data_IF_931555893976
#
_entry.id   IF_931555893976
#
_cell.length_a   1.000
_cell.length_b   1.000
_cell.length_c   1.000
_cell.angle_alpha   90.00
_cell.angle_beta   90.00
_cell.angle_gamma   90.00
#
_symmetry.space_group_name_H-M   'P 1'
#
loop_
_entity.id
_entity.type
_entity.pdbx_description
1 polymer ?
#
# COMPACT_ATOMS: atom_id res chain seq x y z
N UNK A 1 -8.09 -46.39 -49.06
CA UNK A 1 -7.51 -46.34 -47.86
C UNK A 1 -6.58 -44.47 -48.13
N UNK A 2 -6.97 -43.67 -47.57
CA UNK A 2 -6.40 -42.77 -47.36
C UNK A 2 -6.89 -41.69 -46.39
N UNK A 3 -6.89 -41.53 -44.60
CA UNK A 3 -7.14 -41.10 -43.72
C UNK A 3 -6.63 -39.81 -43.91
N UNK A 4 -7.48 -38.71 -44.29
CA UNK A 4 -6.96 -37.30 -44.11
C UNK A 4 -7.13 -36.98 -42.22
N UNK A 5 -6.13 -36.63 -42.02
CA UNK A 5 -6.06 -35.77 -40.82
C UNK A 5 -4.72 -35.16 -40.63
N UNK A 6 -4.11 -34.14 -40.84
CA UNK A 6 -4.47 -33.56 -39.01
C UNK A 6 -4.72 -32.38 -39.28
N UNK A 7 -5.72 -32.04 -38.40
CA UNK A 7 -5.54 -30.75 -37.81
C UNK A 7 -4.28 -29.90 -37.30
N UNK A 8 -3.98 -29.18 -38.55
CA UNK A 8 -2.90 -28.27 -37.95
C UNK A 8 -3.42 -27.23 -37.03
N UNK A 9 -3.14 -27.14 -35.63
CA UNK A 9 -3.64 -26.35 -34.57
C UNK A 9 -2.46 -25.48 -35.13
N UNK A 10 -3.89 -24.22 -35.15
CA UNK A 10 -3.04 -22.87 -35.68
C UNK A 10 -2.65 -22.39 -34.37
N UNK A 11 -1.42 -22.29 -34.90
CA UNK A 11 -0.18 -21.78 -34.01
C UNK A 11 -0.78 -20.14 -33.82
N UNK A 12 -1.36 -20.00 -32.52
CA UNK A 12 -1.94 -18.58 -32.57
C UNK A 12 0.00 -17.73 -32.78
N UNK A 13 0.13 -17.18 -33.29
CA UNK A 13 1.52 -15.90 -33.52
C UNK A 13 1.31 -15.24 -31.99
N UNK A 14 1.74 -15.49 -31.03
CA UNK A 14 1.91 -14.56 -29.78
C UNK A 14 3.14 -13.49 -29.71
N UNK A 15 2.97 -12.72 -29.15
CA UNK A 15 2.33 -11.19 -29.20
C UNK A 15 2.14 -10.30 -30.36
N UNK A 16 1.34 -9.64 -30.25
CA UNK A 16 1.04 -8.53 -31.15
C UNK A 16 1.21 -7.36 -30.46
N UNK A 17 2.27 -6.49 -30.73
CA UNK A 17 3.03 -5.36 -29.66
C UNK A 17 2.06 -5.19 -29.03
N UNK A 18 3.16 -4.45 -27.53
CA UNK A 18 2.48 -4.14 -26.12
C UNK A 18 1.15 -3.07 -26.02
N UNK A 19 1.11 -2.42 -26.96
CA UNK A 19 0.26 -1.64 -27.21
C UNK A 19 -1.29 -2.97 -27.02
N UNK A 20 -1.24 -4.00 -27.96
CA UNK A 20 -2.37 -4.60 -28.26
C UNK A 20 -2.54 -5.49 -27.07
N UNK A 21 -1.75 -5.94 -26.57
CA UNK A 21 -1.41 -6.47 -24.55
C UNK A 21 -2.46 -5.22 -23.90
N UNK A 22 -1.73 -4.12 -23.75
CA UNK A 22 -2.72 -3.38 -22.77
C UNK A 22 -3.86 -2.86 -23.41
N UNK A 23 -4.04 -2.72 -24.55
CA UNK A 23 -5.78 -2.16 -24.90
C UNK A 23 -6.73 -3.68 -24.61
N UNK A 24 -6.03 -5.03 -24.99
CA UNK A 24 -6.41 -6.12 -24.49
C UNK A 24 -7.29 -5.71 -23.29
N UNK A 25 -5.99 -5.86 -22.20
CA UNK A 25 -6.51 -5.72 -20.93
C UNK A 25 -6.82 -4.65 -20.14
N UNK A 26 -7.32 -3.16 -20.49
CA UNK A 26 -7.75 -2.06 -20.29
C UNK A 26 -9.59 -2.53 -20.98
N UNK A 27 -10.34 -3.11 -22.32
CA UNK A 27 -11.23 -3.12 -22.63
C UNK A 27 -11.74 -4.89 -21.64
N UNK A 28 -10.55 -5.74 -20.86
CA UNK A 28 -11.03 -6.20 -20.04
C UNK A 28 -11.33 -5.63 -18.74
N UNK A 29 -11.12 -4.60 -18.21
CA UNK A 29 -11.25 -4.02 -16.97
C UNK A 29 -12.62 -3.31 -16.98
N UNK A 30 -12.82 -2.61 -18.44
CA UNK A 30 -14.18 -2.25 -18.97
C UNK A 30 -15.12 -2.52 -18.89
N UNK A 31 -15.07 -4.01 -19.63
CA UNK A 31 -15.93 -4.74 -19.45
C UNK A 31 -16.72 -5.65 -18.30
N UNK A 32 -15.67 -5.16 -17.04
CA UNK A 32 -15.86 -5.78 -15.89
C UNK A 32 -15.76 -4.85 -14.50
N UNK A 33 -15.79 -3.64 -15.60
CA UNK A 33 -16.48 -2.34 -14.88
C UNK A 33 -17.23 -2.59 -13.18
N UNK A 34 -18.01 -2.64 -14.07
CA UNK A 34 -19.66 -3.10 -12.69
C UNK A 34 -19.02 -3.83 -11.96
N UNK A 35 -18.52 -5.24 -11.95
CA UNK A 35 -18.57 -6.04 -10.95
C UNK A 35 -17.40 -5.58 -9.75
N UNK A 36 -16.25 -5.19 -10.50
CA UNK A 36 -15.18 -4.54 -9.64
C UNK A 36 -15.93 -3.44 -8.79
N UNK A 37 -16.03 -2.19 -9.42
CA UNK A 37 -16.93 -1.31 -8.75
C UNK A 37 -17.74 -1.94 -7.75
N UNK A 38 -18.39 -3.06 -7.87
CA UNK A 38 -19.23 -3.10 -6.96
C UNK A 38 -18.22 -3.63 -5.58
N UNK A 39 -17.57 -4.76 -6.50
CA UNK A 39 -16.86 -5.51 -5.00
C UNK A 39 -15.71 -4.14 -4.61
N UNK A 40 -15.30 -3.21 -5.14
CA UNK A 40 -14.42 -2.10 -4.40
C UNK A 40 -15.65 -1.56 -3.49
N UNK A 41 -16.56 -1.61 -3.79
CA UNK A 41 -17.64 -0.54 -2.73
C UNK A 41 -18.15 -1.67 -1.53
N UNK A 42 -18.32 -2.78 -2.04
CA UNK A 42 -18.34 -3.67 -0.99
C UNK A 42 -17.58 -3.68 0.52
N UNK A 43 -16.29 -3.67 -0.43
CA UNK A 43 -15.25 -3.51 0.58
C UNK A 43 -15.27 -2.33 1.43
N UNK A 44 -15.08 -1.04 0.71
CA UNK A 44 -15.35 -0.06 1.53
C UNK A 44 -16.43 0.18 2.59
N UNK A 45 -17.75 -0.17 2.18
CA UNK A 45 -18.88 -0.25 3.28
C UNK A 45 -18.56 -1.25 4.18
N UNK A 46 -17.51 -2.87 4.53
CA UNK A 46 -16.92 -3.21 5.45
C UNK A 46 -16.15 -2.97 5.74
N UNK A 47 -15.01 -1.99 5.18
CA UNK A 47 -14.27 -0.95 5.87
C UNK A 47 -14.41 -0.13 6.84
N UNK A 48 -15.41 0.47 6.51
CA UNK A 48 -16.70 1.57 7.65
C UNK A 48 -17.35 0.98 8.21
N UNK A 49 -17.93 -0.41 8.42
CA UNK A 49 -18.63 -0.98 9.45
C UNK A 49 -17.26 -1.08 10.39
N UNK A 50 -16.15 -1.79 9.91
CA UNK A 50 -14.84 -2.12 10.62
C UNK A 50 -14.61 -0.45 11.73
N UNK A 51 -14.49 0.61 10.78
CA UNK A 51 -13.75 1.89 11.57
C UNK A 51 -15.28 2.29 12.42
N UNK A 52 -16.48 2.11 11.95
CA UNK A 52 -17.71 2.20 13.25
C UNK A 52 -17.42 1.23 14.66
N UNK A 53 -16.81 -0.06 14.30
CA UNK A 53 -17.17 -1.15 15.21
C UNK A 53 -16.27 -0.86 15.94
N UNK A 54 -14.83 -0.24 15.52
CA UNK A 54 -13.32 -0.36 16.17
C UNK A 54 -13.14 0.92 17.06
N UNK A 55 -13.95 2.11 16.32
CA UNK A 55 -13.59 3.40 17.01
C UNK A 55 -14.84 3.59 18.16
N UNK A 56 -15.87 2.65 17.94
CA UNK A 56 -17.26 2.63 19.00
C UNK A 56 -18.14 3.68 18.80
N UNK A 57 -18.05 4.44 17.28
CA UNK A 57 -19.18 5.66 17.07
C UNK A 57 -20.62 4.91 17.55
N UNK A 58 -20.80 5.54 18.11
CA UNK A 58 -22.55 5.21 17.88
C UNK A 58 -23.63 5.72 16.68
N UNK A 59 -22.91 5.88 15.35
CA UNK A 59 -23.41 6.03 14.50
C UNK A 59 -24.39 4.63 13.58
N UNK A 60 -25.13 5.01 12.92
CA UNK A 60 -26.16 3.47 12.37
C UNK A 60 -25.49 3.46 10.87
N UNK A 61 -24.66 2.45 10.48
CA UNK A 61 -24.61 2.46 8.54
C UNK A 61 -25.58 2.79 7.88
N UNK A 62 -26.28 3.11 8.05
CA UNK A 62 -27.72 3.98 7.10
C UNK A 62 -27.87 5.23 7.48
N UNK A 63 -27.06 5.68 8.45
CA UNK A 63 -27.26 7.80 8.24
C UNK A 63 -27.04 8.13 7.15
N UNK A 64 -27.84 8.96 7.32
CA UNK A 64 -26.99 9.88 5.52
C UNK A 64 -26.61 10.48 5.50
N UNK A 65 -25.56 10.60 6.39
CA UNK A 65 -24.13 11.37 6.48
C UNK A 65 -22.91 10.13 6.06
N UNK A 66 -23.68 9.29 6.96
CA UNK A 66 -22.62 8.17 6.22
C UNK A 66 -22.49 7.62 4.50
N UNK A 67 -24.01 7.34 4.53
CA UNK A 67 -24.23 7.23 2.83
C UNK A 67 -23.71 8.48 2.15
N UNK A 68 -23.75 9.59 2.45
CA UNK A 68 -22.80 10.89 1.65
C UNK A 68 -21.19 10.56 1.51
N UNK A 69 -20.61 9.89 2.92
CA UNK A 69 -19.37 9.49 2.70
C UNK A 69 -18.95 8.41 1.85
N UNK A 70 -19.78 7.68 1.41
CA UNK A 70 -18.97 6.34 0.33
C UNK A 70 -18.38 6.75 -0.52
N UNK A 71 -19.08 7.24 -1.10
CA UNK A 71 -18.18 7.97 -2.61
C UNK A 71 -16.78 7.93 -2.67
N UNK A 72 -16.61 9.15 -1.68
CA UNK A 72 -15.34 9.29 -1.21
C UNK A 72 -14.06 8.57 -0.74
N UNK A 73 -14.87 7.48 0.49
CA UNK A 73 -13.91 5.96 1.04
C UNK A 73 -13.98 5.52 -0.48
N UNK A 74 -14.93 5.08 -1.56
CA UNK A 74 -14.35 4.43 -2.54
C UNK A 74 -13.46 5.35 -3.50
N UNK A 75 -13.25 6.17 -3.67
CA UNK A 75 -12.21 6.76 -4.54
C UNK A 75 -10.74 6.13 -3.37
N UNK A 76 -10.80 6.72 -2.80
CA UNK A 76 -9.74 6.58 -1.22
C UNK A 76 -9.43 4.93 -1.38
N UNK A 77 -10.18 3.89 -0.94
CA UNK A 77 -9.81 3.01 -1.60
C UNK A 77 -9.49 2.05 -3.09
N UNK A 78 -9.82 2.92 -3.79
CA UNK A 78 -9.65 3.05 -5.07
C UNK A 78 -8.00 3.40 -5.50
N UNK A 79 -7.52 3.73 -4.78
CA UNK A 79 -6.33 4.77 -4.72
C UNK A 79 -5.00 3.74 -4.23
N UNK A 80 -6.01 3.66 -2.42
CA UNK A 80 -5.44 2.85 -1.96
C UNK A 80 -4.94 1.34 -2.78
N UNK A 81 -5.69 0.72 -3.76
CA UNK A 81 -5.75 -0.85 -4.35
C UNK A 81 -4.40 -0.35 -5.01
N UNK A 82 -4.63 0.96 -5.99
CA UNK A 82 -3.65 1.25 -6.78
C UNK A 82 -2.55 1.77 -6.77
N UNK A 83 -2.26 2.59 -5.65
CA UNK A 83 -1.09 2.32 -4.70
C UNK A 83 -0.47 1.01 -4.13
N UNK A 84 -1.02 0.57 -3.73
CA UNK A 84 -0.53 -1.14 -3.33
C UNK A 84 0.25 -2.02 -4.27
N UNK A 85 -0.43 -1.49 -5.68
CA UNK A 85 0.37 -2.15 -6.99
C UNK A 85 0.88 -1.42 -7.38
N UNK A 86 1.07 0.08 -7.47
CA UNK A 86 2.27 0.52 -7.60
C UNK A 86 3.79 0.28 -6.66
N UNK A 87 3.29 -0.24 -5.62
CA UNK A 87 4.26 0.34 -4.42
C UNK A 87 5.03 -2.15 -4.14
N UNK A 88 4.02 -2.60 -4.68
CA UNK A 88 4.30 -4.05 -4.66
C UNK A 88 4.55 -4.80 -5.73
N UNK A 89 4.26 -4.20 -6.92
CA UNK A 89 4.51 -4.72 -8.23
C UNK A 89 5.08 -3.68 -8.96
N UNK A 90 4.78 -2.49 -8.85
CA UNK A 90 5.37 -1.30 -9.92
C UNK A 90 6.90 -1.86 -10.18
N UNK A 91 8.16 -1.79 -8.90
CA UNK A 91 9.47 -2.35 -9.61
C UNK A 91 9.57 -3.36 -10.34
N UNK A 92 9.24 -4.19 -10.21
CA UNK A 92 8.96 -5.85 -10.44
C UNK A 92 8.45 -5.68 -11.95
N UNK A 93 7.62 -5.24 -12.41
CA UNK A 93 6.62 -5.03 -13.76
C UNK A 93 7.46 -4.39 -14.36
N UNK A 94 8.17 -3.28 -14.20
CA UNK A 94 9.25 -2.01 -15.01
C UNK A 94 10.04 -2.76 -15.38
N UNK A 95 10.74 -4.03 -14.93
CA UNK A 95 12.07 -4.40 -14.73
C UNK A 95 11.53 -6.07 -15.58
N UNK A 96 10.53 -6.20 -15.75
CA UNK A 96 9.98 -7.73 -17.10
C UNK A 96 10.18 -8.02 -18.28
N UNK A 97 10.21 -6.96 -18.61
CA UNK A 97 9.97 -6.98 -20.30
C UNK A 97 11.51 -6.97 -20.89
N UNK A 98 12.87 -6.58 -19.83
CA UNK A 98 14.26 -6.61 -19.93
C UNK A 98 14.48 -7.91 -20.05
N UNK A 99 14.18 -8.80 -18.86
CA UNK A 99 14.67 -10.05 -19.01
C UNK A 99 14.18 -11.16 -20.12
N UNK A 100 15.25 -11.96 -20.08
CA UNK A 100 15.28 -13.32 -20.82
C UNK A 100 13.65 -13.32 -20.61
N UNK A 101 12.69 -14.21 -21.50
CA UNK A 101 11.29 -14.65 -21.25
C UNK A 101 11.44 -16.07 -20.70
N UNK A 102 11.24 -15.84 -19.67
CA UNK A 102 10.52 -17.43 -18.42
C UNK A 102 9.99 -18.56 -19.73
N UNK A 103 11.31 -19.41 -20.18
CA UNK A 103 10.81 -20.67 -20.85
C UNK A 103 9.64 -20.91 -20.45
N UNK A 104 8.03 -20.85 -21.35
CA UNK A 104 7.00 -21.67 -20.76
C UNK A 104 7.15 -22.85 -20.60
N UNK A 105 6.52 -23.37 -19.34
CA UNK A 105 7.10 -25.13 -19.27
C UNK A 105 5.75 -25.63 -19.81
N UNK A 106 6.30 -26.56 -20.81
CA UNK A 106 4.99 -27.10 -22.13
C UNK A 106 4.55 -27.77 -21.43
N UNK A 107 3.04 -27.99 -22.23
CA UNK A 107 2.43 -28.62 -21.04
C UNK A 107 2.24 -29.56 -20.74
N UNK A 108 3.31 -30.64 -21.89
CA UNK A 108 3.77 -31.94 -21.20
C UNK A 108 4.72 -31.72 -19.75
N UNK A 109 5.49 -30.84 -19.73
CA UNK A 109 6.59 -30.60 -18.41
C UNK A 109 5.73 -30.66 -17.65
N UNK A 110 4.55 -29.70 -17.65
CA UNK A 110 3.74 -29.54 -16.49
C UNK A 110 3.00 -30.55 -16.13
N UNK A 111 1.94 -31.23 -17.11
CA UNK A 111 1.50 -32.62 -16.77
C UNK A 111 2.76 -33.43 -16.22
N UNK A 112 4.45 -33.53 -16.63
CA UNK A 112 5.07 -34.51 -15.95
C UNK A 112 5.36 -33.74 -14.30
N UNK A 113 5.40 -32.48 -14.41
CA UNK A 113 5.41 -31.93 -12.71
C UNK A 113 4.12 -32.22 -11.76
N UNK A 114 2.80 -32.27 -12.66
CA UNK A 114 1.74 -32.65 -12.39
C UNK A 114 1.66 -33.95 -11.32
N UNK A 115 2.13 -34.88 -12.93
CA UNK A 115 2.47 -36.17 -12.25
C UNK A 115 3.05 -36.44 -10.45
N UNK A 116 4.51 -36.06 -11.29
CA UNK A 116 5.95 -35.81 -10.36
C UNK A 116 5.33 -35.00 -8.76
N UNK A 117 3.91 -34.53 -8.98
CA UNK A 117 4.03 -33.75 -7.55
C UNK A 117 2.55 -34.63 -7.00
N UNK A 118 1.83 -35.35 -7.86
CA UNK A 118 1.02 -36.60 -7.66
C UNK A 118 1.11 -37.93 -6.93
N UNK A 119 2.31 -38.30 -6.95
CA UNK A 119 3.28 -39.26 -6.13
C UNK A 119 4.80 -38.34 -5.51
N UNK A 120 4.19 -38.24 -4.55
CA UNK A 120 5.36 -38.66 -3.17
C UNK A 120 5.35 -37.53 -2.81
N UNK A 121 5.04 -37.30 -1.25
CA UNK A 121 5.63 -36.32 -0.03
C UNK A 121 6.84 -35.46 -0.30
N UNK A 122 7.46 -34.66 -1.29
CA UNK A 122 8.45 -33.32 -1.20
C UNK A 122 7.77 -32.22 -0.72
N UNK A 123 8.43 -31.72 0.52
CA UNK A 123 8.48 -30.83 1.38
C UNK A 123 8.22 -30.07 0.44
N UNK A 124 7.03 -28.82 0.52
CA UNK A 124 6.86 -27.59 -0.04
C UNK A 124 7.99 -26.79 -0.44
N UNK A 125 8.81 -27.05 0.85
CA UNK A 125 9.72 -25.68 1.04
C UNK A 125 11.11 -26.60 -1.06
N UNK A 126 10.91 -27.78 -1.26
CA UNK A 126 11.74 -28.24 -2.13
C UNK A 126 11.06 -27.28 -3.64
N UNK A 127 9.78 -27.53 -3.84
CA UNK A 127 8.71 -27.18 -4.78
C UNK A 127 9.39 -25.06 -5.15
N UNK A 128 9.09 -24.20 -4.34
CA UNK A 128 9.14 -23.22 -3.07
C UNK A 128 10.42 -22.61 -4.03
N UNK A 129 11.88 -23.30 -3.54
CA UNK A 129 13.26 -23.39 -3.99
C UNK A 129 13.36 -23.30 -5.01
N UNK A 130 12.92 -24.72 -5.66
CA UNK A 130 12.96 -24.90 -7.57
C UNK A 130 12.46 -23.41 -8.11
N UNK A 131 11.20 -23.20 -7.93
CA UNK A 131 10.87 -22.47 -8.53
C UNK A 131 11.59 -20.64 -8.50
N UNK A 132 11.98 -20.46 -7.28
CA UNK A 132 12.81 -18.86 -6.55
C UNK A 132 14.22 -19.27 -7.77
N UNK A 133 14.60 -20.62 -7.40
CA UNK A 133 15.97 -20.66 -8.71
C UNK A 133 15.64 -20.36 -10.04
N UNK A 134 14.52 -20.81 -10.72
CA UNK A 134 14.47 -20.62 -12.06
C UNK A 134 14.03 -19.26 -12.27
N UNK A 135 13.90 -18.31 -11.45
CA UNK A 135 13.06 -17.29 -11.58
C UNK A 135 14.21 -16.04 -11.44
N UNK A 136 15.07 -15.78 -12.74
CA UNK A 136 15.97 -14.53 -12.77
C UNK A 136 15.35 -13.18 -12.36
N UNK A 137 13.65 -13.01 -12.36
CA UNK A 137 13.67 -11.44 -11.77
C UNK A 137 13.30 -11.73 -10.27
N UNK A 138 13.02 -13.28 -9.51
CA UNK A 138 12.92 -13.05 -8.18
C UNK A 138 14.50 -13.20 -7.70
N UNK A 139 15.26 -13.58 -7.92
CA UNK A 139 16.62 -13.26 -7.78
C UNK A 139 17.46 -12.08 -7.39
N UNK A 140 17.23 -11.54 -8.94
CA UNK A 140 17.39 -9.81 -9.08
C UNK A 140 17.29 -8.86 -8.33
N UNK A 141 15.76 -9.22 -8.73
CA UNK A 141 14.97 -8.25 -7.79
C UNK A 141 14.88 -8.36 -6.46
N UNK A 142 14.66 -9.68 -5.58
CA UNK A 142 14.83 -9.63 -4.40
C UNK A 142 15.95 -9.27 -3.43
N UNK A 143 17.18 -9.76 -3.87
CA UNK A 143 18.59 -9.22 -3.82
C UNK A 143 18.71 -7.98 -3.49
N UNK A 144 18.61 -7.13 -4.25
CA UNK A 144 18.26 -5.67 -5.03
C UNK A 144 17.52 -5.00 -3.60
N UNK A 145 16.18 -5.63 -3.48
CA UNK A 145 15.76 -4.77 -2.34
C UNK A 145 15.89 -5.04 -0.86
N UNK A 146 16.45 -6.53 -0.69
CA UNK A 146 17.09 -6.82 0.49
C UNK A 146 18.24 -5.98 0.80
N UNK A 147 18.99 -5.91 0.20
CA UNK A 147 20.13 -4.43 0.01
C UNK A 147 19.62 -3.02 0.14
N UNK A 148 18.24 -2.70 -0.25
CA UNK A 148 18.11 -1.46 -0.33
C UNK A 148 17.30 -1.24 0.69
N UNK A 149 16.61 -2.10 1.27
CA UNK A 149 15.89 -2.13 2.93
C UNK A 149 17.02 -2.02 3.93
N UNK A 150 18.12 -2.63 3.96
CA UNK A 150 19.59 -2.83 4.61
C UNK A 150 19.75 -1.52 4.90
N UNK A 151 20.45 -1.11 3.88
CA UNK A 151 20.68 0.18 3.42
C UNK A 151 19.48 1.59 3.97
N UNK A 152 18.70 1.50 3.79
CA UNK A 152 17.23 2.20 4.74
C UNK A 152 17.43 2.06 6.09
N UNK A 153 17.27 0.82 6.30
CA UNK A 153 17.36 1.05 8.00
C UNK A 153 18.58 1.19 8.41
N UNK A 154 19.95 1.27 8.06
CA UNK A 154 21.15 2.26 8.63
C UNK A 154 20.69 3.81 8.30
N UNK A 155 19.98 4.19 7.42
CA UNK A 155 19.43 5.47 7.12
C UNK A 155 18.74 5.76 8.65
N UNK A 156 17.84 5.10 8.94
CA UNK A 156 16.58 5.15 10.04
C UNK A 156 17.76 5.37 11.35
N UNK A 157 18.68 4.24 11.43
CA UNK A 157 19.35 4.29 12.61
C UNK A 157 20.10 5.73 12.61
N UNK A 158 20.51 5.85 11.43
CA UNK A 158 21.50 7.45 11.63
C UNK A 158 20.36 8.36 11.97
N UNK A 159 18.93 8.63 11.33
CA UNK A 159 18.14 9.26 11.74
C UNK A 159 17.85 9.30 13.73
N UNK A 160 17.81 8.23 14.16
CA UNK A 160 17.54 7.89 15.73
C UNK A 160 18.62 8.24 16.44
N UNK A 161 19.41 8.52 15.78
CA UNK A 161 20.97 8.99 16.52
C UNK A 161 20.81 10.63 16.52
N UNK A 162 19.81 10.96 15.72
CA UNK A 162 20.31 12.46 15.89
C UNK A 162 18.94 13.22 16.96
N UNK A 163 19.64 14.17 17.23
CA UNK A 163 18.58 15.41 18.36
C UNK A 163 17.22 15.82 17.35
N UNK A 164 16.08 15.58 17.91
CA UNK A 164 14.50 15.66 17.52
C UNK A 164 14.88 17.61 16.79
N UNK A 165 14.69 17.83 15.53
CA UNK A 165 14.57 18.66 14.85
C UNK A 165 15.76 18.98 14.64
N UNK A 166 16.59 17.95 14.45
CA UNK A 166 18.14 18.72 13.87
C UNK A 166 18.29 19.07 12.41
N UNK A 167 18.91 20.10 11.82
CA UNK A 167 18.90 20.46 10.73
C UNK A 167 19.48 19.10 9.73
N UNK A 168 20.23 18.37 10.23
CA UNK A 168 20.61 16.73 9.83
C UNK A 168 20.08 16.60 9.25
N UNK A 169 18.71 16.25 9.28
CA UNK A 169 17.69 15.03 9.62
C UNK A 169 17.09 15.40 7.89
N UNK A 170 17.16 16.01 7.22
CA UNK A 170 16.57 16.19 5.99
C UNK A 170 18.23 16.09 4.98
N UNK A 171 19.48 16.38 5.25
CA UNK A 171 20.08 15.78 4.30
C UNK A 171 20.59 14.05 4.62
N UNK A 172 20.13 13.38 5.57
CA UNK A 172 20.62 12.19 5.73
C UNK A 172 19.42 11.46 5.44
N UNK A 173 18.19 12.22 5.13
CA UNK A 173 17.08 11.52 4.28
C UNK A 173 17.32 11.63 3.00
N UNK A 174 17.89 12.84 2.40
CA UNK A 174 18.15 12.84 0.98
C UNK A 174 19.40 12.12 0.33
N UNK A 175 20.47 12.01 1.30
CA UNK A 175 21.63 11.53 0.98
C UNK A 175 21.29 10.07 0.76
N UNK A 176 20.38 9.25 1.73
CA UNK A 176 20.08 8.16 1.90
C UNK A 176 18.76 7.42 0.76
N UNK A 177 18.22 8.22 0.52
CA UNK A 177 17.54 8.40 -0.72
C UNK A 177 18.14 8.12 -2.09
N UNK A 178 18.97 8.84 -2.08
CA UNK A 178 20.13 9.09 -3.25
C UNK A 178 20.83 7.54 -3.27
N UNK A 179 21.29 7.33 -1.82
CA UNK A 179 22.52 6.46 -1.89
C UNK A 179 21.54 4.95 -1.84
N UNK A 180 20.54 4.64 -1.88
CA UNK A 180 19.68 3.25 -2.20
C UNK A 180 18.80 3.25 -3.20
N UNK A 181 18.76 4.40 -4.12
CA UNK A 181 18.52 4.43 -5.72
C UNK A 181 19.52 3.83 -6.57
N UNK A 182 20.93 4.98 -6.17
CA UNK A 182 21.97 4.48 -6.98
C UNK A 182 22.49 3.20 -6.83
N UNK A 183 22.25 2.48 -4.82
CA UNK A 183 22.53 0.97 -5.29
C UNK A 183 21.77 0.06 -5.69
N UNK A 184 20.49 0.48 -5.71
CA UNK A 184 19.36 -0.45 -6.66
C UNK A 184 19.74 -0.72 -7.78
N UNK A 185 19.56 0.61 -8.41
CA UNK A 185 20.02 1.22 -10.11
C UNK A 185 21.16 0.07 -10.59
N UNK A 186 22.32 0.19 -9.64
CA UNK A 186 23.49 -0.32 -9.90
C UNK A 186 23.54 -1.67 -9.69
N UNK A 187 22.49 -2.44 -8.81
CA UNK A 187 22.90 -4.04 -8.63
C UNK A 187 21.99 -4.61 -9.87
N UNK A 188 20.98 -3.85 -9.92
CA UNK A 188 19.93 -4.60 -10.87
C UNK A 188 20.78 -4.34 -12.19
N UNK A 189 21.03 -3.07 -12.97
CA UNK A 189 21.85 -3.42 -14.07
C UNK A 189 22.98 -4.34 -14.18
N UNK A 190 23.69 -3.82 -13.32
CA UNK A 190 24.96 -5.01 -13.48
C UNK A 190 24.43 -6.70 -14.03
N UNK A 191 23.88 -7.20 -12.88
CA UNK A 191 23.17 -8.84 -12.61
C UNK A 191 22.18 -8.68 -14.27
N UNK A 192 21.66 -7.79 -14.51
CA UNK A 192 20.40 -7.87 -15.50
C UNK A 192 21.66 -7.53 -16.89
N UNK A 193 22.49 -7.17 -16.98
CA UNK A 193 23.85 -6.93 -18.13
C UNK A 193 24.03 -8.46 -18.06
N UNK A 194 25.02 -8.78 -16.92
CA UNK A 194 25.43 -10.08 -16.78
C UNK A 194 24.20 -11.65 -17.50
N UNK A 195 22.95 -11.13 -16.91
CA UNK A 195 21.83 -12.44 -17.65
C UNK A 195 21.71 -11.98 -18.96
N UNK A 196 21.63 -10.85 -19.49
CA UNK A 196 20.75 -10.44 -20.85
C UNK A 196 21.84 -10.42 -21.90
N UNK A 197 23.10 -9.93 -21.71
CA UNK A 197 24.20 -9.55 -22.38
C UNK A 197 23.94 -8.00 -23.12
N UNK A 198 23.02 -7.47 -22.79
CA UNK A 198 22.48 -6.13 -23.44
C UNK A 198 23.62 -4.87 -23.37
N UNK A 199 23.43 -3.66 -23.54
CA UNK A 199 24.28 -2.61 -23.54
C UNK A 199 23.78 -2.00 -22.22
N UNK A 200 24.70 -1.86 -21.07
CA UNK A 200 24.14 -0.97 -19.86
C UNK A 200 23.12 0.46 -20.20
N UNK A 201 23.46 0.98 -21.59
CA UNK A 201 22.34 1.98 -21.84
C UNK A 201 21.36 1.96 -21.82
N UNK A 202 20.88 0.86 -22.90
CA UNK A 202 19.48 0.52 -22.85
C UNK A 202 18.58 -0.41 -21.95
N UNK A 203 19.43 -0.61 -20.70
CA UNK A 203 18.77 -1.49 -19.60
C UNK A 203 18.60 0.25 -18.22
N UNK A 204 19.63 1.21 -18.75
CA UNK A 204 19.54 1.98 -17.32
C UNK A 204 18.66 2.60 -17.11
N UNK A 205 17.49 3.08 -18.06
CA UNK A 205 16.46 4.05 -17.63
C UNK A 205 15.36 2.87 -16.86
N UNK A 206 15.64 1.59 -17.18
CA UNK A 206 14.44 0.37 -17.10
C UNK A 206 14.99 0.64 -15.15
N UNK A 207 16.29 0.06 -15.44
CA UNK A 207 16.33 -0.01 -13.89
C UNK A 207 16.34 1.42 -12.81
N UNK A 208 16.74 2.71 -13.33
CA UNK A 208 16.40 3.72 -12.34
C UNK A 208 15.02 3.66 -12.49
N UNK A 209 14.18 3.67 -13.33
CA UNK A 209 12.87 4.04 -12.94
C UNK A 209 12.28 2.89 -11.66
N UNK A 210 12.78 1.87 -12.05
CA UNK A 210 12.80 0.80 -11.15
C UNK A 210 13.11 1.39 -9.96
N UNK A 211 13.85 1.78 -9.48
CA UNK A 211 15.01 2.00 -8.55
C UNK A 211 14.06 3.30 -7.56
N UNK A 212 13.81 4.03 -8.66
CA UNK A 212 12.97 5.35 -8.16
C UNK A 212 11.44 4.53 -7.66
N UNK A 213 11.35 4.17 -8.47
CA UNK A 213 9.32 3.84 -7.72
C UNK A 213 10.02 2.67 -6.34
N UNK A 214 11.07 2.34 -6.17
CA UNK A 214 11.67 1.37 -5.15
C UNK A 214 12.07 2.17 -3.74
N UNK A 215 12.38 3.11 -4.27
CA UNK A 215 13.21 4.37 -2.59
C UNK A 215 12.20 5.21 -2.71
N UNK A 216 11.22 5.58 -3.53
CA UNK A 216 9.85 6.07 -3.13
C UNK A 216 8.71 5.15 -1.99
N UNK A 217 8.95 3.87 -2.50
CA UNK A 217 7.78 2.72 -1.42
C UNK A 217 8.62 3.08 -0.06
N UNK A 218 9.99 2.57 0.24
CA UNK A 218 10.69 2.93 1.10
C UNK A 218 10.23 4.45 2.28
N UNK A 219 11.03 5.27 1.49
CA UNK A 219 10.62 6.88 1.83
C UNK A 219 8.91 6.76 2.27
N UNK A 220 7.69 6.40 1.50
CA UNK A 220 6.39 6.48 1.67
C UNK A 220 5.98 5.45 2.74
N UNK A 221 6.77 4.02 2.86
CA UNK A 221 6.09 3.58 4.39
C UNK A 221 6.99 4.16 5.84
N UNK A 222 7.99 4.50 5.12
CA UNK A 222 8.85 5.48 6.32
C UNK A 222 7.83 6.36 6.85
N UNK A 223 7.36 7.33 6.20
CA UNK A 223 6.64 8.47 6.84
C UNK A 223 5.56 7.91 7.29
N UNK A 224 4.45 6.98 6.57
CA UNK A 224 3.62 6.43 7.51
C UNK A 224 3.60 5.61 8.57
N UNK A 225 4.80 5.09 8.35
CA UNK A 225 5.00 4.07 10.05
C UNK A 225 5.53 5.12 10.95
N UNK A 226 5.96 6.52 10.75
CA UNK A 226 6.49 7.72 11.79
C UNK A 226 4.85 8.07 11.92
N UNK A 227 3.82 8.49 11.04
CA UNK A 227 2.71 9.27 11.42
C UNK A 227 2.13 7.98 12.18
N UNK A 228 2.08 6.89 12.10
CA UNK A 228 1.07 5.47 12.72
C UNK A 228 1.95 5.65 14.15
N UNK A 229 3.18 5.47 14.14
CA UNK A 229 3.79 5.26 15.49
C UNK A 229 3.85 6.59 16.21
N UNK A 230 3.24 7.94 16.02
CA UNK A 230 3.13 8.89 16.52
C UNK A 230 1.21 8.77 17.37
N UNK A 231 0.86 8.67 16.00
CA UNK A 231 -0.59 8.36 15.90
C UNK A 231 -1.54 7.43 16.87
N UNK A 232 -0.20 6.09 17.53
CA UNK A 232 -0.56 5.42 18.73
C UNK A 232 0.13 5.82 19.64
N UNK A 233 0.80 6.61 20.37
CA UNK A 233 2.02 6.58 21.03
C UNK A 233 2.84 6.15 21.53
N UNK A 234 2.98 4.94 20.46
CA UNK A 234 3.96 4.69 20.57
C UNK A 234 5.43 4.82 21.27
N UNK A 235 6.08 4.49 22.33
CA UNK A 235 6.99 4.51 22.65
C UNK A 235 8.58 4.61 22.18
N UNK A 236 9.53 5.46 22.10
CA UNK A 236 10.55 5.67 21.10
C UNK A 236 11.39 4.24 21.15
N UNK A 237 11.34 3.97 22.35
CA UNK A 237 12.09 2.21 22.50
C UNK A 237 11.32 1.03 21.56
N UNK A 238 9.70 1.11 21.23
CA UNK A 238 9.04 -0.01 20.83
C UNK A 238 9.20 0.48 19.09
N UNK A 239 9.73 2.16 18.47
CA UNK A 239 9.36 2.51 17.07
C UNK A 239 10.36 1.49 16.41
N UNK A 240 11.49 1.14 17.08
CA UNK A 240 12.73 0.45 16.13
C UNK A 240 11.77 -1.12 16.12
N UNK A 241 11.33 -1.70 16.75
CA UNK A 241 10.86 -2.52 16.66
C UNK A 241 9.70 -3.14 15.33
N UNK A 242 9.12 -1.48 15.57
CA UNK A 242 7.96 -1.46 14.98
C UNK A 242 8.10 -1.30 13.30
N UNK A 243 9.44 -0.33 13.03
CA UNK A 243 9.95 -0.10 11.69
C UNK A 243 10.74 -1.38 11.24
N UNK A 244 11.44 -2.45 11.90
CA UNK A 244 11.48 -3.75 11.72
C UNK A 244 10.84 -4.75 11.30
N UNK A 245 9.46 -4.42 11.80
CA UNK A 245 8.40 -5.54 11.25
C UNK A 245 7.50 -4.98 10.46
N UNK A 246 7.63 -3.71 10.00
CA UNK A 246 6.83 -2.72 8.66
C UNK A 246 8.13 -3.58 7.59
N UNK A 247 9.54 -3.28 7.75
CA UNK A 247 10.43 -3.53 6.43
C UNK A 247 10.43 -4.78 6.23
N UNK A 248 10.57 -5.80 7.12
CA UNK A 248 10.06 -7.14 6.93
C UNK A 248 8.90 -7.47 6.07
N UNK A 249 7.38 -6.99 6.77
CA UNK A 249 6.71 -7.20 5.61
C UNK A 249 6.44 -6.86 4.63
N UNK A 250 6.88 -5.27 4.38
CA UNK A 250 7.18 -4.73 3.27
C UNK A 250 8.05 -5.80 1.79
N UNK A 251 9.14 -6.08 2.34
CA UNK A 251 10.13 -7.48 1.85
C UNK A 251 9.66 -8.35 1.18
N UNK A 252 8.54 -8.97 2.30
CA UNK A 252 7.83 -10.22 1.99
C UNK A 252 6.45 -9.83 0.94
N UNK A 253 6.31 -9.07 0.68
CA UNK A 253 5.10 -8.48 0.31
C UNK A 253 5.38 -8.14 -1.14
N UNK A 254 6.79 -7.69 -0.81
CA UNK A 254 7.25 -7.39 -2.62
C UNK A 254 8.16 -8.50 -3.08
N UNK A 255 8.61 -9.56 -2.33
CA UNK A 255 8.65 -10.87 -2.88
C UNK A 255 7.66 -11.12 -3.63
N UNK A 256 6.21 -11.13 -2.54
CA UNK A 256 4.68 -12.07 -3.11
C UNK A 256 4.71 -11.33 -4.74
N UNK A 257 5.14 -9.90 -4.74
CA UNK A 257 4.62 -9.16 -5.81
C UNK A 257 5.79 -9.30 -7.32
N UNK A 258 7.07 -9.68 -7.21
CA UNK A 258 7.82 -9.97 -8.20
C UNK A 258 7.19 -11.97 -8.61
N UNK A 259 6.91 -12.43 -7.39
CA UNK A 259 6.19 -13.51 -7.79
C UNK A 259 5.35 -13.43 -8.84
N UNK A 260 4.42 -12.22 -8.17
CA UNK A 260 2.93 -12.39 -9.06
C UNK A 260 3.76 -11.60 -10.09
N UNK A 261 4.15 -10.74 -10.15
CA UNK A 261 4.89 -10.15 -11.66
C UNK A 261 5.26 -11.39 -12.60
N UNK A 262 6.19 -12.30 -12.29
CA UNK A 262 6.36 -13.32 -13.08
C UNK A 262 5.38 -14.26 -13.33
N UNK A 263 4.19 -14.44 -12.59
CA UNK A 263 2.95 -15.18 -13.28
C UNK A 263 2.32 -14.39 -14.32
N UNK A 264 2.23 -12.89 -14.29
CA UNK A 264 1.53 -12.35 -15.21
C UNK A 264 2.18 -12.62 -16.59
N UNK A 265 3.15 -12.40 -16.23
CA UNK A 265 4.11 -12.29 -17.34
C UNK A 265 4.03 -13.87 -18.59
N UNK A 266 4.00 -14.93 -17.87
CA UNK A 266 3.34 -16.12 -18.26
C UNK A 266 1.58 -16.20 -18.49
N UNK A 267 0.80 -15.37 -17.82
CA UNK A 267 -0.64 -15.44 -18.20
C UNK A 267 -0.96 -14.63 -19.63
N UNK A 268 -2.08 -15.47 -19.88
CA UNK A 268 -3.25 -14.77 -21.08
C UNK A 268 -3.64 -13.67 -20.76
N UNK A 269 -3.90 -13.52 -19.64
CA UNK A 269 -4.34 -12.42 -19.59
C UNK A 269 -3.99 -11.64 -17.80
N UNK A 270 -2.85 -10.65 -18.11
CA UNK A 270 -2.04 -10.45 -17.24
C UNK A 270 -2.78 -9.17 -16.30
N UNK A 271 -3.46 -8.42 -16.90
CA UNK A 271 -4.34 -7.56 -16.34
C UNK A 271 -5.44 -7.65 -15.34
N UNK A 272 -6.40 -8.82 -15.98
CA UNK A 272 -7.08 -9.50 -14.86
C UNK A 272 -6.53 -10.33 -13.78
N UNK A 273 -5.43 -11.14 -13.94
CA UNK A 273 -4.97 -11.88 -12.64
C UNK A 273 -4.26 -10.96 -11.86
N UNK A 274 -4.02 -9.63 -12.47
CA UNK A 274 -3.32 -8.53 -11.15
C UNK A 274 -3.95 -8.06 -10.88
N UNK A 275 -5.39 -7.53 -11.65
CA UNK A 275 -5.97 -6.66 -10.17
C UNK A 275 -6.87 -7.84 -9.20
N UNK A 276 -7.34 -9.08 -9.53
CA UNK A 276 -8.12 -9.62 -9.24
C UNK A 276 -6.99 -10.23 -7.91
N UNK A 277 -5.54 -10.45 -7.86
CA UNK A 277 -4.91 -10.93 -7.31
C UNK A 277 -4.49 -9.83 -6.05
N UNK A 278 -4.92 -8.40 -6.26
CA UNK A 278 -4.65 -7.29 -5.61
C UNK A 278 -6.09 -7.03 -5.22
N UNK A 279 -7.00 -6.90 -5.69
CA UNK A 279 -8.59 -6.92 -4.75
C UNK A 279 -8.87 -7.95 -3.95
N UNK A 280 -8.48 -9.59 -4.28
CA UNK A 280 -7.86 -10.23 -2.97
C UNK A 280 -7.33 -10.20 -2.12
N UNK A 281 -6.20 -9.36 -2.17
CA UNK A 281 -5.03 -9.17 -0.57
C UNK A 281 -5.78 -8.53 -0.25
N UNK A 282 -6.39 -7.46 -0.91
CA UNK A 282 -6.81 -6.29 -0.15
C UNK A 282 -8.29 -6.43 1.06
N UNK A 283 -9.02 -7.38 -0.01
CA UNK A 283 -10.39 -7.71 0.82
C UNK A 283 -9.99 -9.19 1.73
N UNK A 284 -8.60 -9.78 1.63
CA UNK A 284 -8.26 -10.67 2.61
C UNK A 284 -7.95 -9.61 3.82
N UNK A 285 -6.88 -8.80 3.57
CA UNK A 285 -6.31 -7.50 4.38
C UNK A 285 -7.47 -7.38 5.64
N UNK A 286 -8.41 -6.39 4.55
CA UNK A 286 -9.68 -5.58 5.24
C UNK A 286 -10.41 -6.81 6.02
N UNK A 287 -11.05 -8.02 5.57
CA UNK A 287 -11.75 -8.68 6.22
C UNK A 287 -11.30 -9.29 7.37
N UNK A 288 -9.78 -9.80 7.33
CA UNK A 288 -8.89 -10.63 8.52
C UNK A 288 -7.91 -9.51 9.41
N UNK A 289 -8.53 -8.44 9.29
CA UNK A 289 -7.12 -7.47 9.89
C UNK A 289 -7.76 -6.07 10.23
N UNK A 290 -9.43 -6.38 10.77
CA UNK A 290 -9.97 -5.35 10.72
C UNK A 290 -9.51 -4.02 11.16
N UNK A 291 -8.60 -3.85 12.02
CA UNK A 291 -7.76 -2.79 12.36
C UNK A 291 -7.35 -1.46 11.43
N UNK A 292 -6.67 -2.59 10.78
CA UNK A 292 -5.93 -1.52 9.18
C UNK A 292 -7.12 -1.40 8.25
N UNK A 293 -8.42 -2.03 8.22
CA UNK A 293 -9.52 -1.28 7.20
C UNK A 293 -9.77 -0.02 8.12
N UNK A 294 -10.08 0.01 9.41
CA UNK A 294 -10.63 0.66 10.34
C UNK A 294 -10.23 2.23 9.75
N UNK A 295 -8.55 1.82 10.25
CA UNK A 295 -7.15 3.33 9.92
C UNK A 295 -7.48 4.09 8.55
N UNK A 296 -7.28 2.89 7.62
CA UNK A 296 -7.65 3.81 6.24
C UNK A 296 -9.12 4.34 5.78
N UNK A 297 -10.23 4.21 6.64
CA UNK A 297 -11.50 4.87 6.73
C UNK A 297 -11.36 5.90 7.66
N UNK A 298 -11.04 5.56 8.63
CA UNK A 298 -10.46 6.84 9.58
C UNK A 298 -9.73 7.57 8.92
N UNK A 299 -9.24 7.83 8.29
CA UNK A 299 -7.92 8.30 7.58
C UNK A 299 -8.32 9.38 6.21
N UNK A 300 -9.15 8.61 5.89
CA UNK A 300 -10.23 9.08 4.51
C UNK A 300 -11.62 10.44 5.05
N UNK A 301 -12.23 9.87 6.31
CA UNK A 301 -12.83 10.41 6.86
C UNK A 301 -12.34 11.84 7.44
N UNK A 302 -11.10 11.64 8.35
CA UNK A 302 -9.76 12.26 8.87
C UNK A 302 -9.97 13.98 8.02
N UNK A 303 -8.78 13.20 6.64
CA UNK A 303 -8.69 13.98 5.76
C UNK A 303 -10.30 15.10 5.13
N UNK A 304 -11.34 14.69 4.95
CA UNK A 304 -12.17 15.25 4.80
C UNK A 304 -13.22 15.95 5.70
N UNK A 305 -12.95 15.52 6.60
CA UNK A 305 -13.92 16.61 7.96
C UNK A 305 -12.65 17.84 8.76
N UNK A 306 -11.53 17.45 8.79
CA UNK A 306 -10.44 18.42 9.41
C UNK A 306 -9.15 18.48 8.69
N UNK A 307 -9.02 18.42 7.39
CA UNK A 307 -7.84 18.30 6.75
C UNK A 307 -6.93 17.64 7.05
N UNK A 308 -7.10 16.69 7.71
CA UNK A 308 -6.08 15.70 8.16
C UNK A 308 -5.40 16.09 9.24
N UNK A 309 -5.51 16.87 10.03
CA UNK A 309 -5.36 17.41 11.44
C UNK A 309 -5.10 16.75 12.60
N UNK A 310 -4.01 15.75 12.96
CA UNK A 310 -4.28 15.42 14.21
C UNK A 310 -4.45 15.15 15.60
N UNK A 311 -4.48 16.71 15.55
CA UNK A 311 -4.77 17.40 16.63
C UNK A 311 -5.44 19.09 16.51
N UNK A 312 -6.73 19.18 17.27
CA UNK A 312 -7.15 20.45 16.86
C UNK A 312 -7.93 21.26 18.13
N UNK A 313 -8.36 22.64 17.95
CA UNK A 313 -8.92 23.02 18.85
C UNK A 313 -10.20 23.41 18.30
N UNK A 314 -11.27 23.78 18.74
CA UNK A 314 -12.58 23.97 18.46
C UNK A 314 -12.68 24.65 19.44
N UNK A 315 -13.11 26.01 18.39
CA UNK A 315 -13.73 27.47 18.86
C UNK A 315 -14.96 27.73 18.81
N UNK A 316 -15.88 27.67 19.99
CA UNK A 316 -17.64 27.78 20.31
C UNK A 316 -18.13 29.32 19.82
N UNK A 317 -18.72 29.04 19.19
CA UNK A 317 -19.73 30.24 18.72
C UNK A 317 -20.72 30.37 20.32
N UNK A 318 -21.07 29.16 20.87
CA UNK A 318 -21.72 29.23 22.02
C UNK A 318 -21.57 27.66 22.50
N UNK A 319 -21.13 27.71 23.31
CA UNK A 319 -21.08 26.42 23.62
C UNK A 319 -21.81 25.25 24.38
N UNK A 320 -22.29 24.16 23.76
CA UNK A 320 -23.59 23.46 23.62
C UNK A 320 -23.79 22.85 25.02
N UNK A 321 -24.55 22.70 25.66
CA UNK A 321 -25.02 22.23 26.77
C UNK A 321 -24.53 20.14 27.01
N UNK A 322 -23.75 20.15 27.79
CA UNK A 322 -22.92 18.63 27.57
C UNK A 322 -21.83 18.61 27.15
N UNK A 323 -21.35 19.67 26.46
CA UNK A 323 -19.95 19.07 26.11
C UNK A 323 -19.00 20.23 27.07
N UNK A 324 -19.20 20.41 28.30
CA UNK A 324 -18.29 20.84 29.14
C UNK A 324 -17.03 19.94 29.55
N UNK A 325 -17.29 18.37 29.41
CA UNK A 325 -16.33 17.83 29.61
C UNK A 325 -15.02 17.95 28.79
N UNK A 326 -15.12 18.65 27.58
CA UNK A 326 -14.56 19.04 26.86
C UNK A 326 -14.05 20.77 26.16
N UNK A 327 -14.93 21.39 27.28
CA UNK A 327 -14.63 22.69 27.33
C UNK A 327 -13.68 23.07 27.83
N UNK A 328 -12.40 23.86 27.28
CA UNK A 328 -11.19 24.36 28.21
C UNK A 328 -11.76 26.15 28.83
N UNK A 329 -12.32 26.81 28.06
CA UNK A 329 -13.26 27.85 28.02
C UNK A 329 -14.61 27.73 27.48
N UNK A 330 -15.45 28.38 28.00
CA UNK A 330 -16.51 28.82 27.15
C UNK A 330 -16.44 29.30 25.76
N UNK A 331 -15.60 29.41 25.73
CA UNK A 331 -15.22 30.13 23.92
C UNK A 331 -14.38 28.81 23.18
N UNK A 332 -13.38 27.72 23.85
CA UNK A 332 -12.44 27.18 23.47
C UNK A 332 -12.56 25.32 23.91
N UNK A 333 -12.08 24.89 22.98
CA UNK A 333 -12.47 23.71 23.92
C UNK A 333 -10.75 23.05 24.11
N UNK A 334 -10.56 21.68 24.63
CA UNK A 334 -9.34 21.14 24.78
C UNK A 334 -9.24 20.41 24.10
N UNK A 335 -7.85 20.10 23.52
CA UNK A 335 -6.83 20.00 22.21
C UNK A 335 -8.32 18.40 22.49
N UNK A 336 -8.45 18.43 20.77
CA UNK A 336 -9.50 17.37 20.48
C UNK A 336 -8.62 16.54 19.11
N UNK A 337 -9.09 15.32 19.10
CA UNK A 337 -9.38 14.71 17.50
C UNK A 337 -10.91 14.57 16.94
N UNK A 338 -10.50 15.20 15.85
CA UNK A 338 -11.97 14.72 15.53
C UNK A 338 -11.76 13.72 14.37
N UNK A 339 -12.93 13.26 14.60
CA UNK A 339 -12.95 11.38 14.03
C UNK A 339 -13.83 11.14 12.04
N UNK A 340 -14.84 12.09 12.55
CA UNK A 340 -15.65 12.27 11.08
C UNK A 340 -16.30 13.86 11.37
N UNK A 341 -17.14 13.86 10.06
CA UNK A 341 -17.87 14.61 10.38
C UNK A 341 -19.58 13.92 9.57
N UNK A 342 -20.30 13.65 10.42
CA UNK A 342 -21.70 13.05 10.19
C UNK A 342 -22.85 13.87 10.65
N UNK A 343 -24.34 13.92 9.42
CA UNK A 343 -25.13 14.77 10.26
C UNK A 343 -25.76 16.06 10.94
N UNK A 344 -24.51 16.72 9.77
CA UNK A 344 -24.22 17.94 10.54
C UNK A 344 -23.73 18.26 12.00
N UNK A 345 -22.76 17.16 12.45
CA UNK A 345 -21.70 17.58 13.67
C UNK A 345 -20.96 16.69 13.72
N UNK A 346 -19.81 17.17 14.16
CA UNK A 346 -18.56 16.76 14.82
C UNK A 346 -18.38 15.68 15.35
N UNK A 347 -18.30 14.70 14.96
CA UNK A 347 -17.70 13.42 16.09
C UNK A 347 -16.13 13.68 16.79
N UNK A 348 -16.35 14.31 17.85
CA UNK A 348 -14.74 14.65 18.84
C UNK A 348 -14.30 13.62 19.61
N UNK A 349 -13.55 13.26 20.27
CA UNK A 349 -12.57 12.95 20.95
C UNK A 349 -11.45 13.77 21.77
N UNK A 350 -11.30 13.37 22.77
CA UNK A 350 -9.93 14.27 23.65
C UNK A 350 -8.74 13.68 23.09
N UNK A 351 -8.12 14.70 22.80
CA UNK A 351 -6.43 14.12 22.50
C UNK A 351 -5.17 13.13 23.33
N UNK A 352 -5.03 12.34 23.16
CA UNK A 352 -3.60 11.96 23.75
C UNK A 352 -4.69 10.97 25.17
N UNK A 353 -5.88 11.01 25.02
CA UNK A 353 -6.39 10.33 25.95
C UNK A 353 -7.06 8.50 25.40
N UNK A 354 -6.62 7.45 26.55
CA UNK A 354 -7.19 5.78 26.08
C UNK A 354 -8.88 5.77 25.57
N UNK A 355 -9.72 7.09 26.14
CA UNK A 355 -11.30 7.02 26.26
C UNK A 355 -11.56 6.71 25.04
N UNK A 356 -12.27 6.04 24.54
CA UNK A 356 -12.89 5.81 23.76
C UNK A 356 -14.33 6.89 23.23
N UNK A 357 -14.22 7.52 24.56
CA UNK A 357 -15.55 8.40 24.85
C UNK A 357 -15.85 9.58 23.18
N UNK A 358 -16.81 9.63 22.63
CA UNK A 358 -17.00 10.53 21.65
C UNK A 358 -17.97 11.60 21.96
N UNK A 359 -17.77 12.60 21.73
CA UNK A 359 -18.82 13.77 21.82
C UNK A 359 -19.22 13.86 20.33
N UNK A 360 -20.39 15.07 20.15
CA UNK A 360 -21.29 14.72 19.54
C UNK A 360 -21.45 16.74 19.19
N UNK A 361 -20.64 17.32 18.27
CA UNK A 361 -20.50 18.76 18.68
C UNK A 361 -21.40 19.12 17.17
N UNK A 362 -22.38 19.92 17.21
CA UNK A 362 -22.89 20.38 16.56
C UNK A 362 -22.09 21.52 15.32
N UNK A 363 -22.32 21.47 13.99
CA UNK A 363 -21.30 22.34 13.31
C UNK A 363 -21.57 23.66 13.47
N UNK A 364 -22.84 24.15 13.34
CA UNK A 364 -23.20 25.41 13.99
C UNK A 364 -22.53 25.97 15.03
N UNK A 365 -22.69 25.53 16.08
CA UNK A 365 -21.62 25.83 17.45
C UNK A 365 -20.30 26.06 17.21
N UNK A 366 -19.56 25.82 15.91
CA UNK A 366 -18.22 25.62 15.86
C UNK A 366 -18.35 27.11 14.78
N UNK A 367 -17.49 28.24 15.52
CA UNK A 367 -16.86 29.34 15.08
C UNK A 367 -15.39 29.23 14.34
N UNK A 368 -14.80 28.86 14.99
CA UNK A 368 -13.43 28.33 14.34
C UNK A 368 -12.73 26.88 14.22
N UNK A 369 -11.52 26.58 13.90
CA UNK A 369 -11.07 24.84 14.08
C UNK A 369 -9.36 25.37 13.64
N UNK A 370 -8.68 25.69 15.00
CA UNK A 370 -7.49 25.81 14.95
C UNK A 370 -6.36 24.67 15.13
N UNK A 371 -5.12 24.58 14.64
CA UNK A 371 -4.35 23.62 15.16
C UNK A 371 -3.60 23.52 16.37
N UNK A 372 -3.71 22.62 17.40
CA UNK A 372 -3.11 22.41 18.60
C UNK A 372 -1.80 23.11 18.57
N UNK A 373 -1.06 24.25 19.71
CA UNK A 373 0.04 24.58 20.11
C UNK A 373 1.08 23.74 20.03
N UNK A 374 1.61 24.15 19.39
CA UNK A 374 2.82 23.26 18.98
C UNK A 374 3.79 23.67 20.54
N UNK A 375 4.36 22.72 21.19
CA UNK A 375 4.89 22.83 22.54
C UNK A 375 6.07 23.52 22.71
N UNK A 376 6.60 24.46 21.73
CA UNK A 376 7.20 25.97 21.98
C UNK A 376 6.70 26.85 21.30
N UNK A 377 5.77 27.87 21.64
CA UNK A 377 4.19 29.05 21.13
C UNK A 377 5.56 30.16 21.11
N UNK A 378 7.27 29.86 21.57
CA UNK A 378 8.04 31.38 21.75
C UNK A 378 9.22 31.06 20.85
N UNK A 379 9.22 30.25 19.53
CA UNK A 379 10.64 30.29 18.74
C UNK A 379 9.94 30.05 16.88
N UNK A 380 8.92 31.66 16.99
CA UNK A 380 9.44 31.81 15.44
C UNK A 380 10.17 32.78 14.83
#
# INVERSE_FOLDING_TARGET
MKKADPFTPVTMKAPGSNRARISHGLRWLNDRAWPLGSAILLLATFNLYSYISYEKIPLSLFSPGIISGLPILFIFQTLAIAGLFIVTMGPATIMAPELPPSRPISPRARNRFLIEYGDRRRPIRHAILSHIKKSPLLIVWGLSSLLSAFLWGLVLFALSALENDSPYGEIVVSLGFVLVLAVFTVMTLTRLQKLTGKKARDLLFSCFCSGLVQSLTFLIVTLFSINAARALDIPETHAAQLFVFVFLMLIALQILGAALADALLKDSNPIGLGTGSILGLVAVFSLFFQPAGALLTGYALQISSSGARPCAIVGWSTLPPGLEDISANPTTSIPLRILTEADSQYVVRPHGTNSKKTYFTPTNSVASIDDCPSKNPGKE
#
